data_IF_179808899094
#
_entry.id   IF_179808899094
#
_cell.length_a   1.000
_cell.length_b   1.000
_cell.length_c   1.000
_cell.angle_alpha   90.00
_cell.angle_beta   90.00
_cell.angle_gamma   90.00
#
_symmetry.space_group_name_H-M   'P 1'
#
loop_
_entity.id
_entity.type
_entity.pdbx_description
1 polymer ?
#
# COMPACT_ATOMS: atom_id res chain seq x y z
N UNK A 1 -12.51 3.74 -8.94
CA UNK A 1 -13.28 2.80 -8.61
C UNK A 1 -12.91 1.47 -8.63
N UNK A 2 -12.32 1.27 -7.29
CA UNK A 2 -12.11 -0.64 -7.15
C UNK A 2 -13.19 -0.89 -6.87
N UNK A 3 -13.59 -2.44 -7.55
CA UNK A 3 -14.14 -3.45 -7.61
C UNK A 3 -14.61 -3.87 -6.12
N UNK A 4 -13.70 -3.59 -5.02
CA UNK A 4 -13.77 -4.42 -3.58
C UNK A 4 -15.01 -3.38 -2.73
N UNK A 5 -15.15 -2.08 -2.78
CA UNK A 5 -16.18 -1.56 -2.38
C UNK A 5 -17.57 -1.53 -2.48
N UNK A 6 -17.98 -2.11 -4.03
CA UNK A 6 -19.27 -2.20 -4.80
C UNK A 6 -19.78 -3.09 -4.21
N UNK A 7 -19.21 -4.30 -3.62
CA UNK A 7 -19.73 -5.53 -3.51
C UNK A 7 -20.47 -5.67 -2.33
N UNK A 8 -20.00 -5.00 -0.95
CA UNK A 8 -20.41 -5.19 0.16
C UNK A 8 -21.41 -3.73 1.41
N UNK A 9 -21.50 -3.27 0.15
CA UNK A 9 -21.18 -1.80 0.65
C UNK A 9 -20.70 -1.12 2.52
N UNK A 10 -19.65 -2.75 2.71
CA UNK A 10 -18.89 -2.18 3.75
C UNK A 10 -17.41 -1.55 3.42
N UNK A 11 -17.28 0.00 4.10
CA UNK A 11 -15.78 0.24 3.64
C UNK A 11 -14.82 -0.52 4.69
N UNK A 12 -13.95 -0.98 4.10
CA UNK A 12 -12.83 -1.59 5.31
C UNK A 12 -11.97 -0.74 5.74
N UNK A 13 -12.58 -0.31 7.05
CA UNK A 13 -11.89 0.82 7.89
C UNK A 13 -10.63 0.37 8.29
N UNK A 14 -8.84 0.10 7.69
CA UNK A 14 -7.54 -0.76 8.63
C UNK A 14 -7.72 0.15 9.88
N UNK A 15 -7.12 -0.65 10.51
CA UNK A 15 -6.57 0.16 12.00
C UNK A 15 -5.36 0.48 12.17
N UNK A 16 -4.52 0.31 10.78
CA UNK A 16 -2.88 0.77 10.60
C UNK A 16 -3.28 1.32 8.95
N UNK A 17 -2.68 2.85 8.78
CA UNK A 17 -2.90 2.39 7.18
C UNK A 17 -1.45 2.25 6.10
N UNK A 18 -0.65 1.26 6.98
CA UNK A 18 0.43 0.19 6.41
C UNK A 18 -0.54 -0.84 5.83
N UNK A 19 -1.85 -1.51 6.77
CA UNK A 19 -2.31 -2.79 5.95
C UNK A 19 -2.89 -2.44 4.65
N UNK A 20 -3.45 -1.07 4.22
CA UNK A 20 -3.43 -1.01 2.81
C UNK A 20 -2.20 -1.19 2.03
N UNK A 21 -1.24 -0.86 2.21
CA UNK A 21 0.32 -0.64 1.45
C UNK A 21 1.05 -2.32 1.59
N UNK A 22 0.60 -3.23 2.82
CA UNK A 22 1.45 -4.23 3.22
C UNK A 22 1.28 -5.33 2.09
N UNK A 23 2.28 -5.56 1.49
CA UNK A 23 2.31 -7.07 0.42
C UNK A 23 2.66 -7.80 1.50
N UNK A 24 1.57 -9.31 1.38
CA UNK A 24 2.30 -10.29 1.80
C UNK A 24 2.17 -11.51 0.60
N UNK A 25 3.29 -12.68 1.61
CA UNK A 25 3.43 -13.53 0.34
C UNK A 25 2.82 -14.72 0.71
N UNK A 26 1.86 -15.90 0.12
CA UNK A 26 1.34 -17.17 0.33
C UNK A 26 2.34 -18.12 0.06
N UNK A 27 3.29 -18.21 -0.82
CA UNK A 27 4.62 -18.92 -0.87
C UNK A 27 5.80 -18.51 -1.51
N UNK A 28 7.02 -18.32 -1.03
CA UNK A 28 8.00 -17.16 -1.98
C UNK A 28 9.36 -17.83 -1.26
N UNK A 29 10.40 -17.65 -1.94
CA UNK A 29 11.66 -17.66 -2.24
C UNK A 29 12.19 -16.69 -0.68
N UNK A 30 13.53 -16.85 -0.44
CA UNK A 30 14.38 -15.58 0.60
C UNK A 30 14.40 -14.56 -0.75
N UNK A 31 14.66 -14.48 -1.85
CA UNK A 31 14.71 -13.17 -2.02
C UNK A 31 13.43 -12.39 -2.30
N UNK A 32 12.11 -13.16 -2.61
CA UNK A 32 11.03 -11.94 -2.66
C UNK A 32 10.47 -11.97 -1.10
N UNK A 33 10.84 -12.82 -0.04
CA UNK A 33 10.80 -12.31 1.02
C UNK A 33 11.16 -11.25 1.59
N UNK A 34 12.75 -11.08 1.11
CA UNK A 34 13.56 -9.76 1.55
C UNK A 34 12.82 -8.55 1.29
N UNK A 35 11.98 -8.90 -0.23
CA UNK A 35 11.75 -7.56 -1.33
C UNK A 35 10.69 -7.41 -0.04
N UNK A 36 9.20 -7.88 0.27
CA UNK A 36 8.58 -7.84 0.82
C UNK A 36 8.67 -6.93 2.16
N UNK A 37 9.85 -7.62 3.11
CA UNK A 37 10.27 -6.50 3.87
C UNK A 37 10.85 -5.35 3.62
N UNK A 38 11.43 -5.10 2.67
CA UNK A 38 11.70 -3.68 1.96
C UNK A 38 10.64 -2.43 1.30
N UNK A 39 9.52 -3.37 0.53
CA UNK A 39 8.57 -2.72 0.67
C UNK A 39 8.01 -2.61 1.84
N UNK A 40 7.14 -3.52 3.06
CA UNK A 40 6.57 -2.83 3.94
C UNK A 40 7.40 -1.94 4.95
N UNK A 41 8.78 -2.12 4.81
CA UNK A 41 9.21 -1.10 5.65
C UNK A 41 9.42 0.10 5.08
N UNK A 42 9.57 0.54 3.80
CA UNK A 42 9.36 1.73 2.94
C UNK A 42 7.87 2.22 3.01
N UNK A 43 7.18 1.66 2.71
CA UNK A 43 5.43 1.98 2.73
C UNK A 43 5.89 2.73 4.43
N UNK A 44 6.05 2.24 5.78
CA UNK A 44 5.99 3.24 6.87
C UNK A 44 7.33 4.09 6.81
N UNK A 45 8.16 4.10 6.24
CA UNK A 45 8.96 5.31 5.97
C UNK A 45 8.45 6.16 5.82
N UNK A 46 7.41 5.94 4.26
CA UNK A 46 7.06 7.00 3.81
C UNK A 46 5.54 7.50 4.54
N UNK A 47 4.68 6.62 5.17
CA UNK A 47 3.49 7.41 6.04
C UNK A 47 4.18 8.18 7.19
N UNK A 48 5.30 7.86 7.68
CA UNK A 48 6.29 8.42 8.96
C UNK A 48 6.90 9.87 8.20
N UNK A 49 6.86 10.05 7.01
CA UNK A 49 7.79 11.35 5.90
C UNK A 49 9.23 11.28 6.41
N UNK A 50 9.51 10.24 6.38
CA UNK A 50 11.19 9.58 6.61
C UNK A 50 11.60 9.90 5.39
N UNK A 51 10.86 8.92 4.04
CA UNK A 51 11.39 9.56 2.60
C UNK A 51 10.12 10.24 1.97
N UNK A 52 10.86 10.46 0.89
CA UNK A 52 9.66 11.21 -0.31
C UNK A 52 9.23 10.57 -0.81
N UNK A 53 7.45 10.47 -1.75
CA UNK A 53 7.20 9.82 -1.96
C UNK A 53 7.69 8.75 -3.87
N UNK A 54 8.88 10.09 -4.07
CA UNK A 54 9.50 9.43 -5.66
C UNK A 54 10.79 8.28 -4.50
N UNK A 55 11.01 8.94 -3.63
CA UNK A 55 11.80 7.75 -3.18
C UNK A 55 11.19 6.42 -2.93
N UNK A 56 9.59 6.42 -2.74
CA UNK A 56 8.77 4.76 -2.21
C UNK A 56 8.53 4.43 -3.22
N UNK A 57 8.07 5.40 -4.69
CA UNK A 57 8.26 4.71 -5.69
C UNK A 57 9.66 3.74 -6.68
N UNK A 58 10.44 4.69 -6.00
CA UNK A 58 11.35 4.03 -6.80
C UNK A 58 12.28 2.27 -5.86
N UNK A 59 11.63 2.34 -4.54
CA UNK A 59 12.00 1.16 -3.83
C UNK A 59 10.55 0.04 -4.28
N UNK A 60 9.85 0.61 -4.74
CA UNK A 60 8.63 -0.30 -4.78
C UNK A 60 8.81 -1.05 -6.91
N UNK A 61 9.60 -0.12 -7.67
CA UNK A 61 10.26 -0.71 -8.59
C UNK A 61 11.32 -1.68 -8.61
N UNK A 62 12.24 -1.39 -7.90
CA UNK A 62 13.32 -2.12 -7.44
C UNK A 62 12.81 -3.26 -6.95
N UNK A 63 11.85 -3.78 -6.14
CA UNK A 63 11.37 -4.90 -5.92
C UNK A 63 10.40 -5.41 -6.40
N UNK A 64 10.03 -4.95 -7.94
CA UNK A 64 9.27 -5.70 -9.05
C UNK A 64 8.02 -4.96 -9.31
N UNK A 65 7.32 -3.87 -8.37
CA UNK A 65 5.97 -3.60 -8.61
C UNK A 65 6.13 -2.49 -10.14
N UNK A 66 5.89 -2.93 -11.15
CA UNK A 66 5.63 -2.51 -12.43
C UNK A 66 4.96 -0.85 -12.59
N UNK A 67 3.91 -0.35 -11.51
CA UNK A 67 3.30 0.68 -11.38
C UNK A 67 3.32 1.11 -9.77
N UNK A 68 4.09 2.02 -9.40
CA UNK A 68 4.16 2.24 -7.94
C UNK A 68 2.68 3.25 -8.06
N UNK A 69 2.93 4.06 -9.10
CA UNK A 69 1.68 5.46 -8.84
C UNK A 69 0.31 4.70 -8.88
N UNK A 70 0.37 3.41 -9.67
CA UNK A 70 -0.92 3.44 -9.33
C UNK A 70 -1.63 2.86 -8.17
N UNK A 71 -0.59 1.88 -7.07
CA UNK A 71 -0.76 1.50 -5.97
C UNK A 71 -0.64 2.68 -5.00
N UNK A 72 -0.44 3.72 -4.82
CA UNK A 72 -0.40 5.02 -3.88
C UNK A 72 -1.53 5.49 -4.76
N UNK A 73 -1.92 5.61 -5.53
CA UNK A 73 -3.36 6.14 -5.91
C UNK A 73 -4.46 5.22 -5.45
N UNK A 74 -4.53 4.55 -5.39
CA UNK A 74 -5.40 3.11 -5.10
C UNK A 74 -5.37 3.14 -3.43
N UNK A 75 -4.27 3.83 -2.98
CA UNK A 75 -3.96 3.76 -1.30
C UNK A 75 -4.70 5.35 -1.14
N UNK A 76 -4.47 6.30 -1.45
CA UNK A 76 -5.16 7.63 -1.59
C UNK A 76 -6.94 7.99 -1.90
N UNK A 77 -7.21 7.47 -3.31
CA UNK A 77 -8.96 6.87 -2.98
C UNK A 77 -9.23 6.24 -2.03
N UNK A 78 -8.43 4.97 -1.61
CA UNK A 78 -9.04 4.39 -0.35
C UNK A 78 -9.03 5.59 1.42
N UNK A 79 -8.05 5.81 1.08
CA UNK A 79 -8.03 6.94 2.32
C UNK A 79 -8.97 7.64 2.35
N UNK A 80 -8.85 8.49 1.11
CA UNK A 80 -10.18 9.65 0.90
C UNK A 80 -11.44 9.30 1.14
N UNK A 81 -11.73 8.14 0.72
CA UNK A 81 -13.36 7.41 0.84
C UNK A 81 -13.75 6.74 2.44
N UNK A 82 -12.40 6.97 3.62
CA UNK A 82 -12.40 6.64 4.39
C UNK A 82 -12.53 8.08 4.90
N UNK A 83 -12.01 8.96 4.70
CA UNK A 83 -12.05 10.35 5.46
C UNK A 83 -13.40 11.26 5.09
N UNK A 84 -14.31 10.93 3.46
CA UNK A 84 -15.43 11.44 3.42
C UNK A 84 -16.54 10.96 4.40
N UNK A 85 -16.42 9.74 4.79
CA UNK A 85 -17.51 8.77 5.39
C UNK A 85 -17.68 9.00 7.08
N UNK A 86 -16.56 9.80 7.20
CA UNK A 86 -16.54 10.20 9.16
C UNK A 86 -15.83 9.10 10.02
N UNK A 87 -15.27 7.65 9.34
CA UNK A 87 -15.33 6.79 9.82
C UNK A 87 -13.67 6.71 10.82
#
# INVERSE_FOLDING_TARGET
MSQIAQRTSIIWTPQDDIDLLAVSLDAADDADFLGMININQAARDWLDNKISLSDYCDILQMNGISDPFELVDDFCEHTELIMRMGL
#
